data_IF_714097846323
#
_entry.id   IF_714097846323
#
_cell.length_a   1.000
_cell.length_b   1.000
_cell.length_c   1.000
_cell.angle_alpha   90.00
_cell.angle_beta   90.00
_cell.angle_gamma   90.00
#
_symmetry.space_group_name_H-M   'P 1'
#
loop_
_entity.id
_entity.type
_entity.pdbx_description
1 polymer ?
#
# COMPACT_ATOMS: atom_id res chain seq x y z
N UNK A 1 22.76 -1.38 13.02
CA UNK A 1 21.54 -2.61 12.21
C UNK A 1 20.66 -2.18 11.11
N UNK A 2 19.36 -1.50 12.10
CA UNK A 2 18.69 -0.36 10.78
C UNK A 2 18.98 -0.14 9.86
N UNK A 3 19.81 1.24 9.92
CA UNK A 3 20.30 1.99 9.05
C UNK A 3 21.15 1.21 7.67
N UNK A 4 21.61 0.06 8.17
CA UNK A 4 22.45 -0.65 7.24
C UNK A 4 21.73 -1.68 6.03
N UNK A 5 20.32 -2.06 7.38
CA UNK A 5 19.35 -2.49 6.60
C UNK A 5 19.50 -4.02 5.60
N UNK A 6 20.28 -4.90 6.35
CA UNK A 6 21.19 -5.90 5.92
C UNK A 6 20.01 -7.12 5.28
N UNK A 7 20.49 -7.88 4.60
CA UNK A 7 19.75 -9.10 3.90
C UNK A 7 19.53 -10.00 5.37
N UNK A 8 20.10 -10.85 6.26
CA UNK A 8 20.52 -11.11 7.25
C UNK A 8 21.15 -10.61 8.43
N UNK A 9 20.13 -10.68 9.84
CA UNK A 9 20.79 -10.02 10.76
C UNK A 9 20.86 -11.13 12.07
N UNK A 10 22.14 -11.63 12.46
CA UNK A 10 22.17 -12.44 13.49
C UNK A 10 22.65 -12.01 14.79
N UNK A 11 21.95 -12.05 15.87
CA UNK A 11 21.70 -11.62 17.62
C UNK A 11 22.45 -12.28 18.36
N UNK A 12 23.47 -12.27 18.47
CA UNK A 12 24.73 -13.32 19.69
C UNK A 12 24.58 -12.56 21.36
N UNK A 13 23.98 -11.67 21.89
CA UNK A 13 23.64 -11.39 23.04
C UNK A 13 23.03 -12.20 23.90
N UNK A 14 23.20 -11.42 25.22
CA UNK A 14 22.29 -11.75 26.46
C UNK A 14 21.21 -11.41 26.90
N UNK A 15 20.19 -10.42 25.27
CA UNK A 15 19.51 -10.33 25.96
C UNK A 15 19.14 -9.90 24.09
N UNK A 16 18.59 -11.08 23.52
CA UNK A 16 18.38 -10.79 22.04
C UNK A 16 17.25 -10.13 21.70
N UNK A 17 16.30 -10.10 22.84
CA UNK A 17 14.72 -9.71 22.53
C UNK A 17 14.80 -8.06 22.91
N UNK A 18 15.89 -7.36 22.90
CA UNK A 18 16.06 -5.73 22.71
C UNK A 18 16.00 -5.98 21.49
N UNK A 19 16.32 -6.56 20.74
CA UNK A 19 16.60 -6.38 18.94
C UNK A 19 15.33 -6.72 18.27
N UNK A 20 14.68 -7.61 18.97
CA UNK A 20 13.67 -7.75 18.38
C UNK A 20 12.48 -6.38 18.26
N UNK A 21 12.26 -6.11 19.47
CA UNK A 21 11.77 -4.78 20.12
C UNK A 21 12.08 -3.52 19.08
N UNK A 22 13.10 -3.79 18.36
CA UNK A 22 14.11 -2.17 18.00
C UNK A 22 14.12 -2.01 16.80
N UNK A 23 14.65 -2.97 16.47
CA UNK A 23 14.63 -3.54 14.36
C UNK A 23 13.36 -3.48 13.76
N UNK A 24 13.70 -2.58 12.96
CA UNK A 24 12.56 -2.31 12.09
C UNK A 24 12.76 -2.64 10.87
N UNK A 25 14.23 -2.77 10.20
CA UNK A 25 14.67 -2.71 8.94
C UNK A 25 15.90 -3.91 8.94
N UNK A 26 15.06 -5.23 8.83
CA UNK A 26 16.37 -6.16 8.34
C UNK A 26 15.36 -7.22 7.35
N UNK A 27 16.12 -8.03 6.48
CA UNK A 27 15.48 -9.23 5.73
C UNK A 27 14.87 -10.22 6.47
N UNK A 28 16.10 -11.16 7.47
CA UNK A 28 15.88 -12.13 8.06
C UNK A 28 16.72 -11.80 9.64
N UNK A 29 16.16 -12.41 10.61
CA UNK A 29 16.61 -12.12 12.11
C UNK A 29 16.99 -13.46 13.16
N UNK A 30 17.68 -13.36 13.11
CA UNK A 30 18.28 -14.76 13.95
C UNK A 30 18.68 -14.50 15.23
N UNK A 31 18.03 -15.03 16.08
CA UNK A 31 18.09 -14.51 17.65
C UNK A 31 18.59 -16.04 18.51
N UNK A 32 20.01 -15.36 19.35
CA UNK A 32 20.87 -16.09 20.54
C UNK A 32 21.47 -17.19 19.77
N UNK A 33 22.14 -17.95 20.39
CA UNK A 33 23.12 -18.58 20.27
C UNK A 33 22.47 -20.40 19.53
N UNK A 34 20.98 -20.79 19.46
CA UNK A 34 20.59 -21.64 19.35
C UNK A 34 20.15 -21.21 17.56
N UNK A 35 19.73 -20.05 17.06
CA UNK A 35 19.11 -19.97 16.06
C UNK A 35 20.29 -19.24 15.35
N UNK A 36 20.57 -19.93 14.04
CA UNK A 36 21.53 -19.54 13.29
C UNK A 36 21.05 -19.85 11.29
N UNK A 37 21.66 -18.68 10.47
CA UNK A 37 21.43 -18.31 9.36
C UNK A 37 20.87 -19.53 8.80
N UNK A 38 21.74 -20.54 8.53
CA UNK A 38 21.73 -21.81 7.76
C UNK A 38 20.21 -22.35 8.21
N UNK A 39 19.69 -22.23 9.41
CA UNK A 39 18.70 -23.01 9.43
C UNK A 39 17.27 -22.05 8.86
N UNK A 40 17.03 -20.64 8.74
CA UNK A 40 16.59 -20.27 7.79
C UNK A 40 17.03 -20.36 6.10
N UNK A 41 18.33 -20.80 6.27
CA UNK A 41 18.48 -20.57 4.60
C UNK A 41 18.23 -22.26 4.34
N UNK A 42 17.32 -23.20 4.97
CA UNK A 42 17.23 -24.83 4.49
C UNK A 42 15.87 -25.11 4.98
N UNK A 43 15.86 -24.94 6.15
CA UNK A 43 14.78 -25.78 6.76
C UNK A 43 13.72 -25.34 7.68
N UNK A 44 14.04 -24.18 8.56
CA UNK A 44 13.07 -23.38 9.67
C UNK A 44 11.49 -23.12 9.42
N UNK A 45 11.65 -22.95 7.78
CA UNK A 45 10.04 -22.49 7.52
C UNK A 45 9.86 -20.95 7.14
N UNK A 46 11.21 -20.53 6.96
CA UNK A 46 11.03 -18.75 6.76
C UNK A 46 11.86 -18.49 5.07
N UNK A 47 11.49 -17.38 4.46
CA UNK A 47 12.09 -17.86 3.43
C UNK A 47 13.49 -17.03 3.32
N UNK A 48 14.15 -17.64 2.36
CA UNK A 48 15.67 -17.05 2.19
C UNK A 48 15.78 -15.96 0.94
N UNK A 49 14.56 -15.94 -0.12
CA UNK A 49 14.77 -14.99 -0.51
C UNK A 49 14.36 -13.66 -0.50
N UNK A 50 15.61 -12.46 0.33
CA UNK A 50 15.20 -11.61 0.96
C UNK A 50 15.99 -10.49 0.05
N UNK A 51 15.12 -9.11 0.68
CA UNK A 51 16.05 -7.74 0.03
C UNK A 51 17.47 -7.88 0.55
N UNK A 52 18.40 -7.71 -0.75
CA UNK A 52 19.44 -6.94 -0.28
C UNK A 52 20.05 -5.47 -0.35
N UNK A 53 21.10 -4.88 -0.30
CA UNK A 53 21.61 -3.40 -0.82
C UNK A 53 20.99 -2.48 0.12
N UNK A 54 20.79 -2.88 1.22
CA UNK A 54 19.27 -2.17 2.27
C UNK A 54 18.08 -1.80 1.83
N UNK A 55 17.58 -2.77 0.89
CA UNK A 55 16.42 -2.97 0.45
C UNK A 55 15.03 -3.39 1.27
N UNK A 56 15.98 -4.03 2.67
CA UNK A 56 15.03 -4.14 3.83
C UNK A 56 14.44 -3.10 4.26
N UNK A 57 14.17 -2.17 3.82
CA UNK A 57 13.96 -0.46 4.09
C UNK A 57 12.75 -0.34 3.92
N UNK A 58 12.28 -0.80 2.53
CA UNK A 58 10.65 -0.58 1.85
C UNK A 58 10.18 -1.97 1.41
N UNK A 59 10.80 -3.13 1.46
CA UNK A 59 10.17 -4.40 1.04
C UNK A 59 10.77 -5.52 2.11
N UNK A 60 9.84 -6.59 2.35
CA UNK A 60 10.31 -7.94 3.18
C UNK A 60 11.01 -8.54 2.03
N UNK A 61 10.66 -9.64 2.46
CA UNK A 61 10.95 -11.31 2.28
C UNK A 61 10.24 -11.66 1.10
N UNK A 62 10.48 -12.64 0.47
CA UNK A 62 9.30 -13.47 -0.65
C UNK A 62 8.65 -13.61 0.58
N UNK A 63 7.17 -13.96 0.08
CA UNK A 63 5.83 -14.79 0.94
C UNK A 63 4.97 -14.42 -0.34
N UNK A 64 4.11 -15.19 -0.15
CA UNK A 64 2.68 -15.88 -1.00
C UNK A 64 1.99 -14.75 -1.17
N UNK A 65 1.95 -13.75 -0.82
CA UNK A 65 1.32 -12.53 -1.59
C UNK A 65 2.02 -11.73 -2.66
N UNK A 66 3.53 -12.23 -2.82
CA UNK A 66 3.80 -11.88 -4.12
C UNK A 66 3.44 -12.32 -5.09
N UNK A 67 2.65 -14.09 -4.77
CA UNK A 67 2.20 -14.42 -6.19
C UNK A 67 0.24 -14.33 -6.44
N UNK A 68 0.18 -13.71 -5.40
CA UNK A 68 -1.46 -13.13 -5.80
C UNK A 68 -1.16 -12.04 -5.91
N UNK A 69 -2.42 -11.67 -6.48
CA UNK A 69 -3.12 -10.60 -7.13
C UNK A 69 -4.54 -10.03 -6.54
N UNK A 70 -4.09 -8.69 -6.11
CA UNK A 70 -5.05 -7.96 -4.97
C UNK A 70 -5.81 -7.19 -6.47
N UNK A 71 -7.31 -7.90 -6.67
CA UNK A 71 -8.20 -7.26 -7.55
C UNK A 71 -9.49 -6.49 -6.71
N UNK A 72 -9.07 -5.13 -6.72
CA UNK A 72 -10.52 -4.64 -6.25
C UNK A 72 -11.90 -4.52 -7.10
N UNK A 73 -12.66 -4.41 -6.73
CA UNK A 73 -14.24 -4.06 -7.68
C UNK A 73 -14.93 -3.16 -6.08
N UNK A 74 -16.12 -2.60 -7.18
CA UNK A 74 -16.94 -1.87 -6.53
C UNK A 74 -18.20 -1.39 -7.28
N UNK A 75 -19.10 -1.69 -6.33
CA UNK A 75 -20.79 -1.64 -7.15
C UNK A 75 -21.31 -0.70 -6.40
N UNK A 76 -21.86 0.57 -6.57
CA UNK A 76 -23.03 1.64 -6.45
C UNK A 76 -24.55 0.93 -6.46
N UNK A 77 -24.81 0.96 -5.71
CA UNK A 77 -26.19 -0.07 -5.56
C UNK A 77 -27.27 0.50 -5.57
N UNK A 78 -27.46 2.25 -5.43
CA UNK A 78 -29.05 2.52 -5.70
C UNK A 78 -28.59 4.39 -6.24
N UNK A 79 -29.44 5.15 -6.93
CA UNK A 79 -29.29 6.09 -7.60
C UNK A 79 -29.03 6.96 -6.87
N UNK A 80 -29.18 7.10 -5.17
CA UNK A 80 -28.96 8.03 -4.60
C UNK A 80 -27.41 8.05 -3.86
N UNK A 81 -27.05 6.99 -4.01
CA UNK A 81 -25.33 6.66 -3.52
C UNK A 81 -24.44 7.59 -4.66
N UNK A 82 -24.96 6.75 -6.50
CA UNK A 82 -24.26 7.30 -7.35
C UNK A 82 -24.57 8.98 -7.68
N UNK A 83 -25.43 9.65 -7.04
CA UNK A 83 -25.21 11.46 -6.93
C UNK A 83 -24.86 11.71 -6.23
N UNK A 84 -24.56 10.76 -4.99
CA UNK A 84 -23.93 11.44 -4.09
C UNK A 84 -22.25 11.34 -3.63
N UNK A 85 -21.68 10.33 -4.45
CA UNK A 85 -20.48 10.02 -5.03
C UNK A 85 -19.88 11.27 -6.08
N UNK A 86 -21.29 11.28 -6.80
CA UNK A 86 -20.97 12.11 -8.35
C UNK A 86 -20.89 13.47 -7.77
N UNK A 87 -21.16 14.13 -6.96
CA UNK A 87 -21.81 15.35 -6.40
C UNK A 87 -19.86 15.53 -5.54
N UNK A 88 -19.41 14.77 -5.30
CA UNK A 88 -18.38 14.65 -4.30
C UNK A 88 -17.17 14.45 -5.63
N UNK A 89 -17.19 14.04 -6.28
CA UNK A 89 -16.20 13.77 -7.49
C UNK A 89 -15.89 15.08 -8.53
N UNK A 90 -17.36 15.46 -8.67
CA UNK A 90 -17.56 16.77 -9.70
C UNK A 90 -16.81 17.58 -9.04
N UNK A 91 -16.75 18.07 -7.29
CA UNK A 91 -15.87 19.09 -6.80
C UNK A 91 -14.46 18.71 -6.53
N UNK A 92 -14.39 17.79 -6.37
CA UNK A 92 -12.84 17.36 -6.94
C UNK A 92 -11.97 17.67 -7.96
N UNK A 93 -13.12 16.98 -8.91
CA UNK A 93 -12.49 17.44 -10.48
C UNK A 93 -11.90 18.96 -10.66
N UNK A 94 -13.05 19.71 -10.27
CA UNK A 94 -13.02 21.32 -10.63
C UNK A 94 -11.48 21.33 -10.03
N UNK A 95 -11.37 21.45 -8.59
CA UNK A 95 -10.37 22.09 -7.73
C UNK A 95 -8.67 20.85 -8.70
N UNK A 96 -9.27 19.64 -9.62
CA UNK A 96 -7.80 19.77 -10.07
C UNK A 96 -7.47 19.86 -11.17
N UNK A 97 -8.65 20.50 -12.20
CA UNK A 97 -8.89 20.84 -13.48
C UNK A 97 -9.15 19.42 -14.26
N UNK A 98 -9.48 18.67 -13.69
CA UNK A 98 -9.76 17.23 -14.31
C UNK A 98 -11.02 17.22 -15.08
N UNK A 99 -11.29 18.06 -16.33
CA UNK A 99 -12.85 18.30 -17.03
C UNK A 99 -13.09 16.90 -17.24
N UNK A 100 -12.84 15.96 -17.51
CA UNK A 100 -13.88 14.61 -18.40
C UNK A 100 -13.92 13.60 -16.94
N UNK A 101 -13.38 13.83 -15.90
CA UNK A 101 -13.42 12.74 -15.06
C UNK A 101 -14.85 13.99 -14.82
N UNK A 102 -14.70 15.37 -13.99
CA UNK A 102 -15.82 16.24 -13.84
C UNK A 102 -16.93 16.02 -14.27
N UNK A 103 -17.13 15.71 -15.83
CA UNK A 103 -17.99 15.90 -16.67
C UNK A 103 -18.81 14.51 -16.66
N UNK A 104 -17.89 13.40 -16.41
CA UNK A 104 -18.01 11.73 -15.96
C UNK A 104 -19.17 12.07 -14.94
N UNK A 105 -18.84 12.04 -13.74
CA UNK A 105 -19.71 12.61 -12.29
C UNK A 105 -20.71 13.42 -12.81
N UNK A 106 -20.86 14.62 -13.30
CA UNK A 106 -21.59 15.43 -13.68
C UNK A 106 -22.81 14.32 -14.48
N UNK A 107 -22.61 13.67 -14.69
CA UNK A 107 -23.86 12.83 -15.74
C UNK A 107 -24.20 12.25 -14.83
N UNK A 108 -23.55 11.47 -13.85
CA UNK A 108 -24.54 10.58 -12.84
C UNK A 108 -25.36 11.68 -12.61
N UNK A 109 -25.00 12.51 -11.65
CA UNK A 109 -26.04 13.65 -10.81
C UNK A 109 -27.03 13.93 -11.38
N UNK A 110 -26.94 14.28 -13.34
CA UNK A 110 -27.88 14.27 -13.73
C UNK A 110 -28.98 13.66 -13.98
N UNK A 111 -28.36 12.31 -14.30
CA UNK A 111 -28.92 11.18 -14.77
C UNK A 111 -29.85 10.33 -13.59
N UNK A 112 -29.46 10.70 -12.39
CA UNK A 112 -29.99 9.28 -11.50
C UNK A 112 -30.63 10.64 -10.24
N UNK A 113 -30.03 12.31 -10.34
CA UNK A 113 -30.47 12.65 -9.42
C UNK A 113 -31.61 13.73 -9.58
N UNK A 114 -31.82 13.79 -11.33
CA UNK A 114 -33.34 14.50 -11.80
C UNK A 114 -32.54 15.97 -11.43
N UNK A 115 -31.36 16.14 -11.23
CA UNK A 115 -30.94 17.72 -11.04
C UNK A 115 -30.16 18.23 -12.33
N UNK A 116 -30.03 19.39 -12.65
CA UNK A 116 -29.09 19.94 -13.52
C UNK A 116 -28.30 20.41 -13.07
N UNK A 117 -27.39 20.35 -13.70
CA UNK A 117 -25.82 20.56 -12.97
C UNK A 117 -25.02 21.27 -14.03
N UNK A 118 -24.43 22.45 -14.44
CA UNK A 118 -23.68 22.89 -15.42
C UNK A 118 -22.64 22.41 -16.02
N UNK A 119 -22.38 21.96 -16.84
CA UNK A 119 -21.34 21.33 -17.31
C UNK A 119 -20.26 22.05 -17.14
N UNK A 120 -19.25 21.00 -17.23
CA UNK A 120 -18.38 20.94 -16.56
C UNK A 120 -17.40 22.87 -16.84
N UNK A 121 -16.97 23.56 -15.90
CA UNK A 121 -15.70 24.60 -15.70
C UNK A 121 -14.40 24.24 -15.72
N UNK A 122 -13.88 24.51 -16.36
CA UNK A 122 -12.34 24.73 -15.85
C UNK A 122 -11.95 25.55 -14.92
N UNK A 123 -11.37 25.39 -13.64
CA UNK A 123 -10.87 26.41 -12.69
C UNK A 123 -9.84 27.05 -13.31
N UNK A 124 -10.10 28.60 -13.16
CA UNK A 124 -9.11 29.75 -14.08
C UNK A 124 -7.75 29.07 -13.25
N UNK A 125 -6.77 29.61 -14.43
CA UNK A 125 -5.31 29.67 -13.50
C UNK A 125 -5.02 30.95 -12.72
N UNK A 126 -4.64 30.40 -11.14
CA UNK A 126 -4.45 31.72 -10.05
C UNK A 126 -3.45 32.45 -11.08
#
# INVERSE_FOLDING_TARGET
ADEIASEHVQVMTSDPDIFLRRLTNYGALFLGPRTNVSFGDKVIGTNHTLPTNKNARYTGGLWVGKFLKTCTYQRVLTDEASVMIGEYCSRLCHMENFAGHGEQANLRVRKYGKRDVPWYQPVQPA
#
